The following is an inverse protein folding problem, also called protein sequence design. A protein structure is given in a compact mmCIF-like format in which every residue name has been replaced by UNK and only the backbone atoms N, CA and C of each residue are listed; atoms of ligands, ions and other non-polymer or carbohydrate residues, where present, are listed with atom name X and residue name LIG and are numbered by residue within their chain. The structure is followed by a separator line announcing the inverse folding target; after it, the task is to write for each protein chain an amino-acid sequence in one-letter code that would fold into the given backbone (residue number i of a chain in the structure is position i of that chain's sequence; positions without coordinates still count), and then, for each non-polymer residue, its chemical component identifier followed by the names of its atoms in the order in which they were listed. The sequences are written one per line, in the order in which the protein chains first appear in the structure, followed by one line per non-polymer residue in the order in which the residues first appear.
data_IF_502149288409
#
_entry.id   IF_502149288409
#
_cell.length_a   1.000
_cell.length_b   1.000
_cell.length_c   1.000
_cell.angle_alpha   90.00
_cell.angle_beta   90.00
_cell.angle_gamma   90.00
#
_symmetry.space_group_name_H-M   'P 1'
#
loop_
_entity.id
_entity.type
_entity.pdbx_description
1 polymer ?
#
# COMPACT_ATOMS: atom_id res chain seq x y z
N UNK A 1 9.63 -26.12 9.89
CA UNK A 1 9.13 -25.03 8.78
C UNK A 1 9.40 -23.71 8.65
N UNK A 2 9.77 -23.26 7.46
CA UNK A 2 10.73 -21.49 7.01
C UNK A 2 8.96 -21.14 7.83
N UNK A 3 9.51 -19.90 8.24
CA UNK A 3 8.69 -19.15 8.69
C UNK A 3 8.23 -17.90 7.51
N UNK A 4 6.87 -18.02 6.88
CA UNK A 4 6.34 -17.26 5.92
C UNK A 4 6.88 -15.79 6.12
N UNK A 5 7.82 -15.41 4.81
CA UNK A 5 8.13 -13.90 4.67
C UNK A 5 6.86 -12.91 4.85
N UNK A 6 7.03 -11.69 5.75
CA UNK A 6 5.61 -11.03 5.52
C UNK A 6 5.95 -10.01 4.93
N UNK A 7 5.14 -8.94 4.14
CA UNK A 7 5.37 -8.31 3.23
C UNK A 7 4.46 -6.88 3.76
N UNK A 8 5.19 -5.77 3.68
CA UNK A 8 4.36 -4.87 4.60
C UNK A 8 4.68 -3.32 3.16
N UNK A 9 3.80 -2.76 3.07
CA UNK A 9 3.59 -1.99 2.00
C UNK A 9 3.31 -0.43 2.99
N UNK A 10 4.66 0.43 2.65
CA UNK A 10 4.96 1.50 2.98
C UNK A 10 4.76 2.87 2.38
N UNK A 11 3.41 3.49 2.57
CA UNK A 11 3.02 4.95 1.88
C UNK A 11 3.83 6.25 2.61
N UNK A 12 4.42 6.85 1.93
CA UNK A 12 5.61 7.78 2.14
C UNK A 12 4.31 8.95 2.47
N UNK A 13 4.64 10.00 2.86
CA UNK A 13 4.24 11.53 2.58
C UNK A 13 4.67 11.97 0.91
N UNK A 14 3.86 13.22 0.40
CA UNK A 14 4.15 13.64 -0.47
C UNK A 14 3.52 14.87 -1.43
N UNK A 15 2.23 15.19 -0.34
CA UNK A 15 1.07 16.11 -0.93
C UNK A 15 0.42 15.48 -1.98
N UNK A 16 0.17 16.18 -3.11
CA UNK A 16 -0.03 15.76 -4.47
C UNK A 16 0.71 14.19 -5.28
N UNK A 17 1.98 14.44 -5.01
CA UNK A 17 2.63 13.38 -5.70
C UNK A 17 1.66 11.60 -4.58
N UNK A 18 1.24 11.84 -3.97
CA UNK A 18 0.34 10.75 -3.00
C UNK A 18 -0.34 9.91 -4.42
N UNK A 19 -0.98 10.79 -5.64
CA UNK A 19 -1.28 10.33 -6.31
C UNK A 19 -1.08 8.99 -6.78
N UNK A 20 0.43 8.84 -7.05
CA UNK A 20 1.03 8.14 -7.69
C UNK A 20 0.97 6.56 -6.89
N UNK A 21 1.22 7.08 -5.64
CA UNK A 21 0.39 5.00 -4.75
C UNK A 21 -0.37 4.32 -5.21
N UNK A 22 -1.38 4.93 -5.67
CA UNK A 22 -2.68 4.17 -6.58
C UNK A 22 -2.31 3.61 -7.50
N UNK A 23 -1.58 4.20 -8.71
CA UNK A 23 -0.99 3.05 -10.06
C UNK A 23 -0.15 2.24 -9.44
N UNK A 24 0.95 2.36 -8.26
CA UNK A 24 1.41 1.78 -7.58
C UNK A 24 0.99 0.34 -7.17
N UNK A 25 -0.03 0.52 -6.33
CA UNK A 25 -0.62 -0.16 -5.45
C UNK A 25 -1.68 -1.30 -6.56
N UNK A 26 -1.95 -0.56 -7.55
CA UNK A 26 -2.97 -1.75 -8.95
C UNK A 26 -1.95 -2.56 -9.29
N UNK A 27 -0.64 -1.99 -9.50
CA UNK A 27 0.00 -2.79 -10.15
C UNK A 27 0.58 -3.56 -9.59
N UNK A 28 0.69 -3.51 -8.28
CA UNK A 28 1.21 -4.81 -7.21
C UNK A 28 -0.21 -6.05 -7.25
N UNK A 29 -1.27 -5.68 -6.98
CA UNK A 29 -2.20 -6.45 -7.29
C UNK A 29 -2.54 -7.14 -8.46
N UNK A 30 -2.26 -6.33 -9.33
CA UNK A 30 -2.97 -7.31 -11.01
C UNK A 30 -1.34 -8.71 -11.04
N UNK A 31 -0.53 -8.38 -10.27
CA UNK A 31 1.07 -9.02 -10.23
C UNK A 31 0.36 -10.39 -9.09
N UNK A 32 -0.69 -10.49 -8.19
CA UNK A 32 -0.80 -11.23 -6.94
C UNK A 32 0.15 -10.99 -5.53
N UNK A 33 0.63 -9.50 -5.67
CA UNK A 33 1.60 -8.45 -4.75
C UNK A 33 0.35 -7.79 -3.35
N UNK A 34 0.54 -9.07 -2.41
CA UNK A 34 -0.39 -8.41 -1.38
C UNK A 34 0.19 -8.26 -0.46
N UNK A 35 0.16 -7.38 0.74
CA UNK A 35 0.97 -7.08 2.23
C UNK A 35 0.16 -7.43 3.04
N UNK A 36 0.63 -8.00 4.15
CA UNK A 36 -0.04 -8.13 5.95
C UNK A 36 0.22 -7.04 6.19
N UNK A 37 0.39 -5.87 6.07
CA UNK A 37 0.08 -4.98 6.55
C UNK A 37 0.57 -3.90 5.95
N UNK A 38 -0.07 -2.53 5.74
CA UNK A 38 0.08 -1.43 5.68
C UNK A 38 -0.10 -0.18 6.56
N UNK A 39 1.79 0.60 6.47
CA UNK A 39 1.95 2.12 7.08
C UNK A 39 1.93 3.26 5.89
N UNK A 40 0.90 4.33 6.56
CA UNK A 40 0.98 5.32 6.07
C UNK A 40 1.05 6.02 6.78
N UNK A 41 1.97 7.47 5.86
CA UNK A 41 2.46 8.83 6.50
C UNK A 41 1.90 9.81 6.17
N UNK A 42 1.09 11.02 6.48
CA UNK A 42 0.68 12.22 5.55
C UNK A 42 -0.32 11.86 4.74
N UNK A 43 -0.16 12.04 3.58
CA UNK A 43 -1.18 11.52 2.50
C UNK A 43 -0.87 10.45 1.95
N UNK A 44 -0.06 9.37 2.54
CA UNK A 44 0.19 8.09 2.18
C UNK A 44 -1.06 7.11 3.37
N UNK A 45 -1.46 7.74 4.62
CA UNK A 45 -2.58 7.40 5.76
C UNK A 45 -3.62 7.10 4.92
N UNK A 46 -4.26 8.39 4.26
CA UNK A 46 -5.49 8.56 3.59
C UNK A 46 -5.36 7.12 2.32
N UNK A 47 -4.35 7.26 1.24
CA UNK A 47 -4.18 6.18 0.92
C UNK A 47 -3.99 4.61 1.50
N UNK A 48 -3.74 4.89 2.27
CA UNK A 48 -3.26 3.13 3.55
C UNK A 48 -5.04 2.89 3.66
N UNK A 49 -5.37 3.85 4.54
CA UNK A 49 -6.89 3.51 4.91
C UNK A 49 -7.95 3.35 3.77
N UNK A 50 -7.82 3.94 2.45
CA UNK A 50 -8.46 3.74 1.46
C UNK A 50 -8.70 1.74 0.71
N UNK A 51 -7.29 1.58 0.93
CA UNK A 51 -6.64 0.37 0.28
C UNK A 51 -7.17 -0.76 1.01
N UNK A 52 -6.96 -0.47 2.53
CA UNK A 52 -6.99 -0.90 3.55
C UNK A 52 -8.58 -1.48 3.90
N UNK A 53 -9.50 -0.69 3.59
CA UNK A 53 -10.92 -0.83 3.52
C UNK A 53 -11.21 -1.61 2.71
N UNK A 54 -10.48 -2.28 1.43
CA UNK A 54 -10.95 -3.19 0.46
C UNK A 54 -11.64 -1.96 -0.28
N UNK A 55 -10.77 -0.55 -1.17
CA UNK A 55 -10.40 -0.05 -2.59
C UNK A 55 -9.70 0.72 -2.33
N UNK A 56 -8.83 1.01 -3.32
CA UNK A 56 -8.26 1.53 -4.65
C UNK A 56 -8.40 0.84 -5.67
#
# INVERSE_FOLDING_TARGET
MPKRQKRVFILGGGAALGAHHVGALRYLEEQGIEPDAIIGSSIGVINACVYGSGGV
#
